data_IF_014018550556
#
_entry.id   IF_014018550556
#
_cell.length_a   1.000
_cell.length_b   1.000
_cell.length_c   1.000
_cell.angle_alpha   90.00
_cell.angle_beta   90.00
_cell.angle_gamma   90.00
#
_symmetry.space_group_name_H-M   'P 1'
#
loop_
_entity.id
_entity.type
_entity.pdbx_description
1 polymer ?
#
# COMPACT_ATOMS: atom_id res chain seq x y z
N UNK A 1 5.54 3.74 10.39
CA UNK A 1 6.58 3.04 9.19
C UNK A 1 7.13 4.14 7.96
N UNK A 2 8.44 4.09 7.54
CA UNK A 2 8.76 5.63 6.93
C UNK A 2 8.25 5.26 5.56
N UNK A 3 8.39 3.98 4.76
CA UNK A 3 7.37 3.63 3.81
C UNK A 3 6.13 4.06 3.76
N UNK A 4 5.67 4.06 4.05
CA UNK A 4 3.77 4.12 4.15
C UNK A 4 3.76 5.71 4.15
N UNK A 5 4.70 6.61 4.57
CA UNK A 5 4.88 7.75 4.55
C UNK A 5 5.49 8.08 3.24
N UNK A 6 6.20 7.60 2.92
CA UNK A 6 6.01 8.12 1.29
C UNK A 6 5.26 7.79 0.42
N UNK A 7 4.58 6.12 0.96
CA UNK A 7 3.44 5.83 -0.27
C UNK A 7 2.47 7.31 -0.04
N UNK A 8 2.03 7.46 0.79
CA UNK A 8 0.76 8.44 1.18
C UNK A 8 1.25 10.08 0.47
N UNK A 9 2.70 10.03 0.37
CA UNK A 9 3.22 11.48 -0.37
C UNK A 9 3.32 11.12 -2.12
N UNK A 10 3.40 10.00 -2.36
CA UNK A 10 3.35 9.43 -3.50
C UNK A 10 2.48 9.76 -4.35
N UNK A 11 1.13 9.71 -3.42
CA UNK A 11 -0.52 9.07 -3.97
C UNK A 11 -1.25 10.62 -3.06
N UNK A 12 -0.61 11.43 -2.27
CA UNK A 12 -0.90 12.45 -1.81
C UNK A 12 -2.03 12.17 -0.69
N UNK A 13 -2.96 11.70 -0.71
CA UNK A 13 -3.63 11.28 0.57
C UNK A 13 -4.72 9.78 0.76
N UNK A 14 -4.83 9.82 1.62
CA UNK A 14 -5.12 8.20 2.06
C UNK A 14 -6.25 7.72 1.02
N UNK A 15 -7.19 8.70 0.66
CA UNK A 15 -8.27 8.37 -0.20
C UNK A 15 -8.12 8.27 -1.61
N UNK A 16 -6.71 8.65 -1.99
CA UNK A 16 -6.01 8.37 -3.56
C UNK A 16 -5.44 7.17 -3.77
N UNK A 17 -4.66 6.83 -2.27
CA UNK A 17 -3.98 5.27 -2.45
C UNK A 17 -5.58 4.13 -2.44
N UNK A 18 -6.09 4.40 -1.63
CA UNK A 18 -7.25 3.73 -1.93
C UNK A 18 -7.99 3.17 -3.34
N UNK A 19 -8.59 4.77 -3.51
CA UNK A 19 -8.97 4.73 -4.97
C UNK A 19 -8.07 3.73 -5.87
N UNK A 20 -6.70 4.45 -6.15
CA UNK A 20 -5.57 4.08 -6.89
C UNK A 20 -5.96 2.31 -6.95
N UNK A 21 -5.73 1.96 -5.76
CA UNK A 21 -5.53 -0.04 -5.49
C UNK A 21 -7.30 -0.36 -5.92
N UNK A 22 -8.29 0.40 -5.44
CA UNK A 22 -9.19 -0.17 -6.30
C UNK A 22 -9.84 -0.27 -7.84
N UNK A 23 -9.19 0.76 -8.50
CA UNK A 23 -8.87 1.14 -9.28
C UNK A 23 -8.25 -0.35 -10.49
N UNK A 24 -6.95 -0.63 -9.92
CA UNK A 24 -5.68 -1.28 -10.05
C UNK A 24 -6.50 -2.82 -10.18
N UNK A 25 -7.09 -3.06 -9.18
CA UNK A 25 -7.63 -4.57 -8.79
C UNK A 25 -8.74 -4.77 -8.94
N UNK A 26 -10.02 -3.53 -9.84
CA UNK A 26 -11.44 -3.98 -9.94
C UNK A 26 -12.23 -4.03 -9.49
N UNK A 27 -11.70 -3.64 -8.11
CA UNK A 27 -12.57 -3.52 -6.63
C UNK A 27 -13.13 -2.34 -6.09
N UNK A 28 -14.22 -1.98 -5.10
CA UNK A 28 -14.52 -1.18 -4.34
C UNK A 28 -14.42 -1.21 -3.27
N UNK A 29 -14.11 -2.25 -2.51
CA UNK A 29 -13.54 -2.64 -1.14
C UNK A 29 -12.36 -1.82 0.12
N UNK A 30 -11.83 -1.52 -0.65
CA UNK A 30 -10.58 -0.77 0.08
C UNK A 30 -11.06 0.37 0.68
N UNK A 31 -10.99 1.04 1.59
CA UNK A 31 -11.67 2.18 2.02
C UNK A 31 -9.82 2.88 2.96
N UNK A 32 -10.60 4.08 3.55
CA UNK A 32 -9.26 5.12 3.92
C UNK A 32 -9.20 4.40 5.08
N UNK A 33 -10.34 3.96 6.24
CA UNK A 33 -9.85 3.09 7.31
C UNK A 33 -8.50 1.80 6.54
N UNK A 34 -9.10 0.92 6.03
CA UNK A 34 -7.76 0.13 5.49
C UNK A 34 -6.40 0.66 5.78
N UNK A 35 -6.07 1.94 4.78
CA UNK A 35 -5.18 3.13 5.18
C UNK A 35 -4.67 3.11 6.24
N UNK A 36 -5.32 3.82 6.94
CA UNK A 36 -5.18 3.75 8.39
C UNK A 36 -4.71 3.15 8.89
N UNK A 37 -5.09 1.89 8.79
CA UNK A 37 -4.88 0.51 9.87
C UNK A 37 -3.64 0.35 9.39
N UNK A 38 -2.91 0.30 7.95
CA UNK A 38 -1.93 0.08 7.54
C UNK A 38 -1.08 0.43 8.07
N UNK A 39 -1.10 1.47 8.10
CA UNK A 39 -0.33 2.88 9.00
C UNK A 39 0.04 2.38 10.39
N UNK A 40 -0.57 2.05 10.65
CA UNK A 40 -0.41 1.86 12.14
C UNK A 40 0.27 0.19 12.56
N UNK A 41 -0.96 -0.84 12.05
CA UNK A 41 0.02 -2.14 12.08
C UNK A 41 0.97 -2.73 11.23
N UNK A 42 1.24 -1.82 9.49
CA UNK A 42 2.25 -2.25 8.68
C UNK A 42 1.27 -2.91 7.53
N UNK A 43 1.40 -2.82 6.31
CA UNK A 43 1.01 -3.59 5.14
C UNK A 43 1.23 -4.84 4.75
N UNK A 44 -0.35 -5.43 5.01
CA UNK A 44 -0.33 -6.99 4.55
C UNK A 44 0.30 -7.55 3.19
N UNK A 45 0.75 -8.78 3.46
CA UNK A 45 2.03 -9.23 2.54
C UNK A 45 0.86 -8.96 1.57
N UNK A 46 -0.25 -9.74 1.09
CA UNK A 46 -0.65 -9.22 0.05
C UNK A 46 -0.89 -8.09 -0.96
N UNK A 47 -1.57 -6.75 -0.03
CA UNK A 47 -1.40 -5.74 -0.05
C UNK A 47 -0.23 -5.24 -0.56
N UNK A 48 0.76 -5.34 -0.22
CA UNK A 48 2.60 -5.09 -0.50
C UNK A 48 2.64 -5.51 -1.99
N UNK A 49 2.07 -6.81 -2.32
CA UNK A 49 2.54 -7.14 -3.88
C UNK A 49 1.56 -6.53 -4.51
N UNK A 50 0.35 -6.44 -4.50
CA UNK A 50 -0.40 -5.32 -5.11
C UNK A 50 0.41 -3.83 -5.61
N UNK A 51 0.43 -3.33 -4.27
CA UNK A 51 1.21 -1.79 -4.28
C UNK A 51 2.27 -1.86 -5.34
N UNK A 52 2.98 -3.06 -5.32
CA UNK A 52 4.33 -3.00 -5.87
C UNK A 52 3.91 -3.14 -7.64
N UNK A 53 2.71 -4.12 -7.70
CA UNK A 53 3.07 -4.53 -8.81
C UNK A 53 1.85 -3.22 -9.71
N UNK A 54 1.30 -1.94 -9.29
CA UNK A 54 0.23 -0.76 -9.69
C UNK A 54 1.36 -0.27 -9.67
N UNK A 55 2.35 0.23 -8.79
CA UNK A 55 3.46 1.54 -8.66
C UNK A 55 4.66 1.14 -9.89
N UNK A 56 4.47 -0.24 -10.71
CA UNK A 56 5.45 -0.71 -11.33
C UNK A 56 6.87 -0.95 -11.14
N UNK A 57 6.81 -1.16 -9.42
CA UNK A 57 8.18 -1.52 -8.67
C UNK A 57 8.68 -0.54 -7.90
N UNK A 58 8.53 0.61 -7.73
CA UNK A 58 8.75 2.03 -7.42
C UNK A 58 8.58 1.31 -6.29
N UNK A 59 7.68 1.04 -5.40
CA UNK A 59 7.37 0.54 -3.59
C UNK A 59 7.84 -0.63 -3.69
N UNK A 60 8.69 -1.03 -4.30
CA UNK A 60 9.01 -2.91 -3.45
C UNK A 60 8.37 -3.41 -2.56
N UNK A 61 7.67 -4.87 -2.33
CA UNK A 61 7.05 -5.70 -2.20
C UNK A 61 8.01 -5.14 -0.20
N UNK A 62 8.64 -5.75 -0.20
CA UNK A 62 10.04 -5.69 0.32
C UNK A 62 10.38 -4.78 1.46
N UNK A 63 9.93 -3.66 0.95
CA UNK A 63 10.30 -2.38 1.58
C UNK A 63 8.68 -1.64 2.16
N UNK A 64 7.51 -2.37 1.26
CA UNK A 64 6.23 -2.31 1.81
C UNK A 64 5.96 -2.98 3.07
N UNK A 65 6.73 -4.40 2.88
CA UNK A 65 6.47 -5.54 3.96
C UNK A 65 7.59 -6.27 4.46
N UNK A 66 8.75 -5.66 5.34
CA UNK A 66 10.23 -6.31 5.18
C UNK A 66 9.76 -7.60 6.20
N UNK A 67 8.86 -7.55 7.35
CA UNK A 67 8.64 -8.79 8.35
C UNK A 67 8.10 -9.69 7.18
N UNK A 68 7.85 -9.72 6.76
CA UNK A 68 7.48 -11.05 5.84
C UNK A 68 8.19 -11.32 4.62
N UNK A 69 8.78 -10.26 3.53
CA UNK A 69 9.68 -10.51 2.68
C UNK A 69 10.76 -10.44 2.97
N UNK A 70 11.88 -9.76 3.68
CA UNK A 70 13.11 -10.27 4.47
C UNK A 70 13.67 -10.61 4.88
N UNK A 71 13.35 -12.19 4.41
CA UNK A 71 13.76 -13.33 5.46
C UNK A 71 14.91 -13.92 4.30
#
# INVERSE_FOLDING_TARGET
FVFMDKLLLHFKTQTALAEALNTFLGVKTIKTGHIYYWKKKGIPANRAIQIEAMTGGLFNRRLLCPEFFNQ
#
